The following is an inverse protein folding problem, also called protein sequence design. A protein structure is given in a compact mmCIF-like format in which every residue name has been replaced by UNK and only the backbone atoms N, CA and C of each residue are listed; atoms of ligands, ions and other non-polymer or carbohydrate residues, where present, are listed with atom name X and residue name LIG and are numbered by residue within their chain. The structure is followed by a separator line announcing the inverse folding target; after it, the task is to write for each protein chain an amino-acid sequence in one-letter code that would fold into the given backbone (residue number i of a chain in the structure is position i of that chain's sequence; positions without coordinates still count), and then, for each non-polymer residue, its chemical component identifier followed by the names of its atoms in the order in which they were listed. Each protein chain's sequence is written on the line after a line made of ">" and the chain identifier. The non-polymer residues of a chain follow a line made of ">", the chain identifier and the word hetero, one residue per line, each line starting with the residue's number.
data_IF_139008445787
#
_entry.id   IF_139008445787
#
_cell.length_a   1.000
_cell.length_b   1.000
_cell.length_c   1.000
_cell.angle_alpha   90.00
_cell.angle_beta   90.00
_cell.angle_gamma   90.00
#
_symmetry.space_group_name_H-M   'P 1'
#
loop_
_entity.id
_entity.type
_entity.pdbx_description
1 polymer ?
#
# COMPACT_ATOMS: atom_id res chain seq x y z
N UNK A 1 -13.54 -21.63 -20.61
CA UNK A 1 -13.62 -20.69 -19.30
C UNK A 1 -14.88 -19.99 -19.22
N UNK A 2 -15.48 -19.63 -18.80
CA UNK A 2 -17.02 -19.12 -18.95
C UNK A 2 -16.29 -17.53 -18.75
N UNK A 3 -17.11 -16.72 -18.76
CA UNK A 3 -16.93 -15.14 -18.54
C UNK A 3 -17.02 -15.09 -17.37
N UNK A 4 -17.38 -15.25 -16.02
CA UNK A 4 -17.41 -15.99 -15.10
C UNK A 4 -16.27 -15.91 -14.23
N UNK A 5 -15.55 -17.04 -14.97
CA UNK A 5 -14.28 -17.82 -14.51
C UNK A 5 -13.26 -16.58 -14.91
N UNK A 6 -13.36 -16.18 -15.75
CA UNK A 6 -12.37 -15.23 -16.71
C UNK A 6 -12.80 -13.76 -15.74
N UNK A 7 -13.38 -13.17 -15.39
CA UNK A 7 -13.36 -12.30 -14.35
C UNK A 7 -12.76 -12.62 -12.90
N UNK A 8 -13.33 -13.42 -12.40
CA UNK A 8 -12.90 -13.98 -11.23
C UNK A 8 -11.45 -13.82 -11.41
N UNK A 9 -10.98 -14.99 -12.20
CA UNK A 9 -9.07 -14.88 -11.92
C UNK A 9 -8.48 -13.54 -12.04
N UNK A 10 -8.85 -12.74 -12.98
CA UNK A 10 -8.31 -11.82 -13.15
C UNK A 10 -8.72 -10.63 -12.58
N UNK A 11 -9.87 -10.84 -11.83
CA UNK A 11 -10.03 -9.64 -10.11
C UNK A 11 -8.98 -10.19 -9.19
N UNK A 12 -9.11 -11.26 -8.73
CA UNK A 12 -8.12 -12.23 -7.65
C UNK A 12 -6.82 -11.88 -8.68
N UNK A 13 -5.99 -11.73 -9.20
CA UNK A 13 -4.55 -11.80 -9.52
C UNK A 13 -4.76 -9.97 -9.94
N UNK A 14 -5.31 -9.36 -10.39
CA UNK A 14 -5.40 -8.11 -10.68
C UNK A 14 -5.22 -7.19 -8.97
N UNK A 15 -6.27 -7.62 -8.53
CA UNK A 15 -6.14 -7.30 -6.72
C UNK A 15 -4.94 -7.90 -5.56
N UNK A 16 -4.12 -8.87 -6.21
CA UNK A 16 -2.65 -9.75 -5.55
C UNK A 16 -1.70 -8.47 -6.13
N UNK A 17 -1.66 -8.37 -7.47
CA UNK A 17 -0.68 -7.61 -8.18
C UNK A 17 -1.48 -5.93 -7.28
N UNK A 18 -2.39 -5.48 -7.29
CA UNK A 18 -2.24 -4.24 -6.86
C UNK A 18 -1.84 -4.31 -5.03
N UNK A 19 -2.12 -4.67 -4.04
CA UNK A 19 -1.57 -4.76 -3.13
C UNK A 19 0.08 -5.11 -3.08
N UNK A 20 0.32 -6.46 -3.78
CA UNK A 20 1.82 -6.78 -3.99
C UNK A 20 2.50 -6.26 -4.24
N UNK A 21 2.75 -5.38 -5.46
CA UNK A 21 3.71 -4.59 -6.13
C UNK A 21 3.33 -3.46 -5.81
N UNK A 22 1.95 -2.68 -5.34
CA UNK A 22 1.88 -1.06 -4.78
C UNK A 22 1.98 -1.01 -3.64
N UNK A 23 2.66 -2.60 -2.32
CA UNK A 23 3.46 -2.34 -1.47
C UNK A 23 5.00 -2.05 -1.66
N UNK A 24 5.51 -2.17 -2.77
CA UNK A 24 6.60 -2.19 -3.01
C UNK A 24 7.39 -0.87 -2.55
N UNK A 25 6.81 0.27 -2.97
CA UNK A 25 6.87 1.35 -2.78
C UNK A 25 7.12 2.18 -1.67
N UNK A 26 6.16 2.16 -0.47
CA UNK A 26 5.86 2.32 0.51
C UNK A 26 6.59 1.74 1.38
N UNK A 27 6.68 -0.17 1.14
CA UNK A 27 7.75 -0.31 2.14
C UNK A 27 9.10 -0.10 2.31
N UNK A 28 9.66 0.03 0.71
CA UNK A 28 10.99 0.84 0.46
C UNK A 28 10.94 2.43 0.84
N UNK A 29 10.04 2.82 0.65
CA UNK A 29 9.79 4.10 1.12
C UNK A 29 10.01 4.84 3.06
N UNK A 30 9.49 3.90 3.07
CA UNK A 30 9.36 3.25 5.16
C UNK A 30 10.29 2.99 5.62
N UNK A 31 11.36 2.15 5.23
CA UNK A 31 12.83 1.16 5.13
C UNK A 31 13.65 2.18 5.15
N UNK A 32 13.57 3.19 4.45
CA UNK A 32 14.92 4.58 3.78
C UNK A 32 14.68 5.22 4.85
N UNK A 33 13.87 6.43 5.16
CA UNK A 33 12.82 7.22 6.00
C UNK A 33 13.48 6.82 7.49
N UNK A 34 12.88 5.20 7.76
CA UNK A 34 13.44 4.94 9.04
C UNK A 34 15.60 5.14 9.24
N UNK A 35 15.77 4.39 8.19
CA UNK A 35 16.92 4.13 8.39
C UNK A 35 18.10 5.44 8.38
N UNK A 36 17.33 6.72 7.73
CA UNK A 36 17.65 8.20 7.72
C UNK A 36 17.55 9.03 9.42
N UNK A 37 16.66 8.87 9.45
CA UNK A 37 16.12 9.17 10.78
C UNK A 37 16.95 8.67 12.05
N UNK A 38 17.21 7.19 12.16
CA UNK A 38 17.96 6.47 13.05
C UNK A 38 19.01 7.41 13.06
N UNK A 39 19.70 7.53 11.41
CA UNK A 39 21.12 7.77 11.76
C UNK A 39 21.30 9.45 12.23
N UNK A 40 20.26 10.64 12.04
CA UNK A 40 19.81 11.55 12.45
C UNK A 40 19.90 12.06 13.82
N UNK A 41 18.94 10.77 14.24
CA UNK A 41 19.03 10.93 15.74
C UNK A 41 19.99 10.67 16.54
N UNK A 42 21.10 9.58 15.71
CA UNK A 42 22.45 9.40 16.73
C UNK A 42 23.47 10.48 16.39
N UNK A 43 23.06 11.69 15.32
CA UNK A 43 23.69 12.66 15.40
C UNK A 43 23.60 14.15 16.08
N UNK A 44 22.50 14.02 16.30
CA UNK A 44 21.44 15.13 16.46
C UNK A 44 20.46 14.54 17.92
N UNK A 45 20.87 13.76 19.29
CA UNK A 45 20.30 13.46 20.04
C UNK A 45 19.24 14.51 20.42
N UNK A 46 19.38 15.56 20.45
CA UNK A 46 18.57 16.49 21.16
C UNK A 46 17.79 16.73 20.25
N UNK A 47 17.78 16.38 18.99
CA UNK A 47 16.65 16.68 18.22
C UNK A 47 15.33 15.87 17.81
N UNK A 48 15.58 14.60 19.20
CA UNK A 48 15.07 13.06 18.90
C UNK A 48 13.34 13.30 18.49
N UNK A 49 12.91 14.35 19.64
CA UNK A 49 11.76 14.15 19.48
C UNK A 49 10.71 14.77 18.48
N UNK A 50 11.43 15.88 17.56
CA UNK A 50 11.10 16.41 16.70
C UNK A 50 12.00 16.01 15.41
N UNK A 51 12.79 14.73 15.59
CA UNK A 51 12.60 14.20 14.39
C UNK A 51 11.60 12.95 14.36
N UNK A 52 11.63 12.08 15.40
CA UNK A 52 10.89 11.36 15.99
C UNK A 52 9.17 11.96 15.35
N UNK A 53 8.49 12.90 15.48
CA UNK A 53 7.31 13.23 15.18
C UNK A 53 7.40 13.03 13.65
N UNK A 54 8.44 14.38 12.65
CA UNK A 54 8.42 14.18 11.84
C UNK A 54 8.41 12.86 10.98
N UNK A 55 8.82 12.01 11.53
CA UNK A 55 8.84 10.74 11.01
C UNK A 55 7.92 9.95 10.83
N UNK A 56 6.90 9.83 12.22
CA UNK A 56 5.87 9.39 12.30
C UNK A 56 4.49 10.16 10.73
N UNK A 57 4.60 11.17 11.21
CA UNK A 57 3.97 11.91 9.90
C UNK A 57 4.80 11.59 8.66
N UNK A 58 5.34 11.77 8.25
CA UNK A 58 5.62 10.64 6.74
C UNK A 58 5.63 9.34 6.39
N UNK A 59 5.74 8.75 7.68
CA UNK A 59 5.53 7.31 7.57
C UNK A 59 3.92 6.92 7.85
N UNK A 60 3.29 8.10 8.32
CA UNK A 60 1.45 7.64 7.90
C UNK A 60 1.42 8.12 6.62
N UNK A 61 1.88 9.21 6.15
CA UNK A 61 1.53 9.76 4.43
C UNK A 61 2.16 8.47 3.26
N UNK A 62 3.06 7.58 3.96
CA UNK A 62 3.84 6.87 2.87
C UNK A 62 2.67 5.35 2.71
N UNK A 63 2.46 5.18 4.27
CA UNK A 63 1.41 4.22 4.27
C UNK A 63 0.24 4.46 3.88
N UNK A 64 -0.24 5.55 3.26
CA UNK A 64 -1.75 5.91 2.67
C UNK A 64 -1.51 5.40 0.99
N UNK A 65 -0.45 5.39 0.48
CA UNK A 65 -0.28 4.43 -0.40
C UNK A 65 -0.64 3.04 -0.44
N UNK A 66 -0.09 2.68 0.11
CA UNK A 66 -0.33 1.01 0.59
C UNK A 66 -1.75 0.83 0.82
N UNK A 67 -2.47 1.83 1.56
CA UNK A 67 -4.10 2.01 2.05
C UNK A 67 -4.79 1.91 0.83
N UNK A 68 -4.33 2.81 -0.06
CA UNK A 68 -5.16 2.72 -1.61
C UNK A 68 -4.89 1.79 -2.40
N UNK A 69 -4.03 0.89 -2.66
CA UNK A 69 -4.12 -0.41 -3.14
C UNK A 69 -4.63 -1.29 -2.49
N UNK A 70 -4.87 -1.07 -1.28
CA UNK A 70 -5.81 -2.65 -0.52
C UNK A 70 -7.08 -1.77 -0.71
N UNK A 71 -7.06 -1.28 -0.38
CA UNK A 71 -8.71 -0.78 -1.10
C UNK A 71 -9.38 -0.87 -2.65
N UNK A 72 -8.39 -0.83 -3.59
CA UNK A 72 -8.70 -1.41 -4.86
C UNK A 72 -8.42 -2.81 -4.95
N UNK A 73 -7.79 -3.20 -4.11
CA UNK A 73 -8.07 -5.13 -3.88
C UNK A 73 -8.82 -5.29 -3.18
N UNK A 74 -9.46 -5.09 -2.32
CA UNK A 74 -10.94 -4.95 -1.95
C UNK A 74 -12.25 -4.50 -2.72
N UNK A 75 -12.06 -4.01 -3.40
CA UNK A 75 -13.01 -3.59 -4.41
C UNK A 75 -12.88 -4.76 -5.50
N UNK A 76 -11.94 -5.48 -6.08
CA UNK A 76 -11.70 -6.12 -7.26
C UNK A 76 -12.08 -7.34 -6.12
N UNK A 77 -11.87 -7.61 -4.83
CA UNK A 77 -12.72 -9.26 -4.79
C UNK A 77 -14.23 -9.21 -4.05
N UNK A 78 -14.23 -8.00 -3.43
CA UNK A 78 -15.88 -7.58 -2.46
C UNK A 78 -17.13 -7.56 -3.67
N UNK A 79 -16.18 -6.04 -4.36
CA UNK A 79 -17.82 -5.24 -4.49
C UNK A 79 -17.26 -4.93 -6.25
N UNK A 80 -16.79 -5.95 -7.31
CA UNK A 80 -16.02 -5.28 -8.14
C UNK A 80 -17.19 -5.15 -9.31
N UNK A 81 -16.89 -3.91 -9.55
CA UNK A 81 -17.72 -3.33 -10.71
C UNK A 81 -18.08 -4.04 -12.05
N UNK A 82 -17.03 -4.71 -12.62
CA UNK A 82 -16.98 -5.53 -13.01
C UNK A 82 -17.87 -7.04 -13.36
N UNK A 83 -18.68 -7.28 -12.40
CA UNK A 83 -19.30 -8.61 -11.97
C UNK A 83 -20.76 -7.94 -12.29
N UNK A 84 -21.05 -7.12 -12.55
CA UNK A 84 -22.53 -6.88 -12.91
C UNK A 84 -22.85 -7.04 -14.19
N UNK A 85 -21.43 -6.66 -14.95
CA UNK A 85 -21.84 -6.83 -16.48
C UNK A 85 -21.28 -8.29 -17.24
N UNK A 86 -21.21 -9.46 -16.33
CA UNK A 86 -20.65 -10.75 -16.70
C UNK A 86 -22.05 -11.50 -16.24
N UNK A 87 -22.92 -11.28 -15.07
CA UNK A 87 -23.69 -12.41 -14.37
C UNK A 87 -25.44 -11.59 -14.86
N UNK A 88 -25.23 -10.80 -15.85
CA UNK A 88 -26.67 -10.37 -16.40
C UNK A 88 -27.11 -11.58 -17.28
#
# INVERSE_FOLDING_TARGET
>A
MDSVSLVAMASIIGAGLAIGIGAIGPGLGMGLAIAQALAAIAQQPDERNSLTRTLFVGLAMIESIAIYCFVISMILIFANPFWSHVIK
#
